data_IF_092486206670
#
_entry.id   IF_092486206670
#
_cell.length_a   1.000
_cell.length_b   1.000
_cell.length_c   1.000
_cell.angle_alpha   90.00
_cell.angle_beta   90.00
_cell.angle_gamma   90.00
#
_symmetry.space_group_name_H-M   'P 1'
#
loop_
_entity.id
_entity.type
_entity.pdbx_description
1 polymer ?
#
# COMPACT_ATOMS: atom_id res chain seq x y z
N UNK A 1 10.38 6.34 8.96
CA UNK A 1 9.65 6.42 10.09
C UNK A 1 9.38 8.05 9.82
N UNK A 2 8.11 8.65 9.99
CA UNK A 2 8.48 10.22 10.20
C UNK A 2 9.01 10.82 11.56
N UNK A 3 9.99 11.62 10.43
CA UNK A 3 11.12 12.47 11.57
C UNK A 3 11.31 13.67 10.51
N UNK A 4 11.18 14.60 10.84
CA UNK A 4 11.09 15.81 10.10
C UNK A 4 12.36 16.39 9.55
N UNK A 5 12.86 15.57 8.36
CA UNK A 5 14.20 15.50 7.69
C UNK A 5 13.81 16.07 6.37
N UNK A 6 13.74 17.22 6.02
CA UNK A 6 13.48 18.15 4.73
C UNK A 6 14.53 17.82 4.09
N UNK A 7 15.64 18.29 4.40
CA UNK A 7 17.23 18.21 3.26
C UNK A 7 17.19 16.75 2.30
N UNK A 8 16.97 15.86 3.83
CA UNK A 8 17.12 14.10 3.39
C UNK A 8 16.15 14.05 2.19
N UNK A 9 14.65 14.50 2.53
CA UNK A 9 13.34 14.29 1.26
C UNK A 9 13.62 15.00 0.00
N UNK A 10 14.25 16.22 0.28
CA UNK A 10 14.32 17.09 -0.96
C UNK A 10 15.95 16.50 -2.16
N UNK A 11 16.73 16.04 -1.18
CA UNK A 11 17.62 15.46 -2.06
C UNK A 11 17.00 13.66 -2.84
N UNK A 12 15.77 13.00 -2.11
CA UNK A 12 15.50 11.85 -2.37
C UNK A 12 14.26 12.63 -3.74
N UNK A 13 13.52 13.37 -3.21
CA UNK A 13 12.85 14.28 -4.36
C UNK A 13 13.54 14.59 -5.51
N UNK A 14 14.20 15.27 -5.76
CA UNK A 14 15.40 15.67 -6.63
C UNK A 14 16.48 14.66 -7.34
N UNK A 15 16.47 13.44 -7.00
CA UNK A 15 17.55 12.54 -7.40
C UNK A 15 16.34 12.08 -8.25
N UNK A 16 14.88 11.37 -8.15
CA UNK A 16 14.22 10.60 -8.78
C UNK A 16 13.99 11.52 -9.96
N UNK A 17 13.75 12.95 -9.54
CA UNK A 17 13.04 13.94 -11.06
C UNK A 17 14.65 13.67 -12.04
N UNK A 18 16.01 14.22 -11.57
CA UNK A 18 16.76 14.21 -12.12
C UNK A 18 16.92 13.14 -12.95
N UNK A 19 16.53 12.00 -12.06
CA UNK A 19 16.28 10.18 -13.13
C UNK A 19 15.46 10.03 -14.12
N UNK A 20 14.40 11.18 -14.55
CA UNK A 20 13.39 11.70 -15.04
C UNK A 20 11.91 10.39 -14.50
N UNK A 21 12.27 10.26 -13.05
CA UNK A 21 11.01 9.30 -12.21
C UNK A 21 9.96 10.29 -11.39
N UNK A 22 9.00 10.02 -11.78
CA UNK A 22 8.42 10.58 -10.64
C UNK A 22 8.68 9.91 -9.15
N UNK A 23 8.13 10.34 -8.03
CA UNK A 23 8.30 10.07 -6.42
C UNK A 23 7.11 9.90 -6.21
N UNK A 24 6.54 8.99 -4.83
CA UNK A 24 5.41 8.63 -4.26
C UNK A 24 6.27 8.49 -2.73
N UNK A 25 5.56 9.27 -1.84
CA UNK A 25 6.58 9.25 -0.58
C UNK A 25 5.38 8.77 0.66
N UNK A 26 5.05 7.27 0.68
CA UNK A 26 5.03 7.12 1.76
C UNK A 26 5.67 7.47 2.92
N UNK A 27 4.41 8.48 3.80
CA UNK A 27 4.87 9.17 5.52
C UNK A 27 4.35 8.42 6.48
N UNK A 28 4.86 8.07 7.26
CA UNK A 28 4.40 7.19 8.72
C UNK A 28 5.73 7.59 9.31
N UNK A 29 4.41 7.05 10.77
CA UNK A 29 5.58 7.63 11.83
C UNK A 29 5.71 6.64 12.96
N UNK A 30 5.92 6.96 14.42
CA UNK A 30 5.77 6.03 15.36
C UNK A 30 4.83 5.85 16.13
N UNK A 31 3.83 5.20 16.06
CA UNK A 31 2.57 4.83 16.68
C UNK A 31 2.18 5.98 17.77
N UNK A 32 3.12 5.34 18.96
CA UNK A 32 3.06 6.51 20.14
C UNK A 32 3.18 7.76 20.08
N UNK A 33 3.76 8.83 18.53
CA UNK A 33 3.74 9.86 18.80
C UNK A 33 2.35 10.53 18.13
N UNK A 34 1.33 9.88 17.22
CA UNK A 34 -0.09 10.18 17.28
C UNK A 34 -0.57 9.99 18.14
N UNK A 35 -0.60 9.30 19.28
CA UNK A 35 -1.63 8.58 20.10
C UNK A 35 -2.74 9.85 21.10
N UNK A 36 -3.77 10.02 20.98
CA UNK A 36 -4.24 11.00 21.22
C UNK A 36 -4.77 12.30 20.27
N UNK A 37 -4.32 11.65 19.15
CA UNK A 37 -4.66 13.27 18.01
C UNK A 37 -3.26 14.02 18.23
N UNK A 38 -2.20 13.70 18.90
CA UNK A 38 -0.98 14.16 19.31
C UNK A 38 -0.29 14.56 17.80
N UNK A 39 0.46 15.65 17.74
CA UNK A 39 1.12 15.70 16.54
C UNK A 39 0.40 15.61 14.80
N UNK A 40 -0.24 15.84 15.13
CA UNK A 40 -1.49 15.80 13.53
C UNK A 40 -1.48 17.21 13.16
N UNK A 41 -1.06 18.03 13.41
CA UNK A 41 -0.84 19.33 12.62
C UNK A 41 0.62 19.01 12.58
N UNK A 42 1.79 18.58 13.14
CA UNK A 42 2.59 18.67 12.91
C UNK A 42 3.62 17.57 11.82
N UNK A 43 2.42 16.72 11.71
CA UNK A 43 2.41 15.24 10.43
C UNK A 43 1.92 16.12 9.43
N UNK A 44 0.73 16.89 9.60
CA UNK A 44 -0.06 17.68 7.65
C UNK A 44 1.23 18.92 7.80
N UNK A 45 1.56 19.51 8.32
CA UNK A 45 2.93 20.81 7.87
C UNK A 45 4.00 19.62 7.35
N UNK A 46 4.25 18.98 7.66
CA UNK A 46 5.37 17.79 6.97
C UNK A 46 5.31 17.22 6.21
N UNK A 47 4.00 16.39 5.99
CA UNK A 47 3.54 16.27 4.37
C UNK A 47 3.10 17.60 3.50
N UNK A 48 2.76 18.54 3.75
CA UNK A 48 2.99 20.04 3.29
C UNK A 48 3.82 20.47 2.85
N UNK A 49 5.02 20.18 3.59
CA UNK A 49 6.60 20.61 3.36
C UNK A 49 7.03 19.52 2.21
N UNK A 50 6.55 18.44 1.94
CA UNK A 50 7.24 17.43 1.36
C UNK A 50 6.29 17.70 -0.49
N UNK A 51 5.10 17.98 -0.35
CA UNK A 51 4.31 18.47 -1.59
C UNK A 51 5.01 19.83 -1.67
N UNK A 52 5.65 21.01 -1.19
CA UNK A 52 6.17 22.09 -1.75
C UNK A 52 7.61 21.33 -2.14
N UNK A 53 7.98 20.65 -1.96
CA UNK A 53 9.30 20.28 -2.27
C UNK A 53 9.20 19.82 -3.67
N UNK A 54 7.93 19.41 -4.09
CA UNK A 54 7.58 18.34 -5.28
C UNK A 54 7.59 16.96 -5.53
N UNK A 55 7.05 16.56 -4.30
CA UNK A 55 6.72 15.17 -4.22
C UNK A 55 5.29 15.25 -5.17
N UNK A 56 5.18 13.65 -6.20
CA UNK A 56 4.49 13.53 -6.74
C UNK A 56 3.19 13.37 -6.43
N UNK A 57 3.13 12.11 -5.41
CA UNK A 57 2.20 11.77 -4.69
C UNK A 57 2.89 11.33 -2.98
N UNK A 58 1.40 11.26 -2.54
CA UNK A 58 1.97 11.35 -0.88
C UNK A 58 0.68 10.06 -0.28
N UNK A 59 1.23 9.35 0.01
CA UNK A 59 0.57 8.12 1.38
C UNK A 59 0.18 8.80 2.47
N UNK A 60 -0.77 9.07 2.98
CA UNK A 60 -0.73 9.68 4.31
C UNK A 60 -0.89 8.68 5.56
N UNK A 61 0.26 8.38 6.01
CA UNK A 61 0.05 7.03 7.26
C UNK A 61 -0.12 5.46 6.14
N UNK A 62 0.25 4.48 6.99
CA UNK A 62 0.45 3.41 6.49
C UNK A 62 -0.52 2.14 7.50
N UNK A 63 -0.68 1.26 6.56
CA UNK A 63 -2.10 0.22 7.85
C UNK A 63 -2.54 0.36 9.11
N UNK A 64 -3.43 1.74 9.02
CA UNK A 64 -3.57 2.03 10.11
C UNK A 64 -5.08 1.32 10.75
N UNK A 65 -5.44 0.46 10.51
CA UNK A 65 -6.45 -0.40 11.08
C UNK A 65 -5.68 -1.68 11.68
N UNK A 66 -3.99 -1.45 12.15
CA UNK A 66 -3.83 -2.76 12.97
C UNK A 66 -2.80 -1.77 14.10
N UNK A 67 -2.60 -2.49 14.90
CA UNK A 67 -1.62 -1.78 16.27
C UNK A 67 -0.47 -1.88 15.99
N UNK A 68 0.33 -2.51 15.26
CA UNK A 68 1.87 -2.06 14.59
C UNK A 68 2.15 -0.81 13.74
N UNK A 69 0.76 -0.47 13.72
CA UNK A 69 1.35 0.96 12.53
C UNK A 69 0.26 1.77 13.09
N UNK A 70 -0.58 1.81 14.10
CA UNK A 70 -1.63 2.82 14.83
C UNK A 70 -1.88 2.61 16.57
N UNK A 71 -2.39 3.31 17.62
CA UNK A 71 -1.99 3.58 18.70
C UNK A 71 -3.18 2.14 18.97
N UNK A 72 -2.56 1.09 19.63
CA UNK A 72 -3.47 0.18 20.41
C UNK A 72 -4.46 1.12 20.94
N UNK A 73 -6.00 0.84 21.02
CA UNK A 73 -6.90 1.07 21.80
C UNK A 73 -7.23 2.19 21.32
N UNK A 74 -6.46 2.57 19.93
CA UNK A 74 -7.45 4.44 19.13
C UNK A 74 -7.15 3.83 17.79
N UNK A 75 -7.80 2.41 17.03
CA UNK A 75 -7.76 2.16 16.11
C UNK A 75 -8.98 2.69 15.86
N UNK A 76 -9.64 3.80 14.80
CA UNK A 76 -10.51 4.43 14.13
C UNK A 76 -10.42 5.18 13.23
N UNK A 77 -11.29 4.88 12.48
CA UNK A 77 -11.71 5.53 10.72
C UNK A 77 -12.02 6.68 10.80
N UNK A 78 -12.51 7.17 12.07
CA UNK A 78 -13.37 8.74 12.11
C UNK A 78 -11.52 9.69 12.42
N UNK A 79 -10.63 9.11 13.38
CA UNK A 79 -9.79 9.85 13.47
C UNK A 79 -8.74 9.64 12.54
N UNK A 80 -8.47 8.53 11.92
CA UNK A 80 -7.63 8.93 11.13
C UNK A 80 -8.17 9.74 9.61
N UNK A 81 -8.93 9.77 9.37
CA UNK A 81 -9.79 10.52 8.34
C UNK A 81 -9.67 12.00 9.15
N UNK A 82 -9.48 12.43 10.28
CA UNK A 82 -9.10 13.88 10.79
C UNK A 82 -7.59 14.08 10.65
N UNK A 83 -6.75 13.21 10.81
CA UNK A 83 -5.29 13.29 10.22
C UNK A 83 -5.17 13.60 8.61
N UNK A 84 -5.91 12.99 7.98
CA UNK A 84 -6.17 12.71 6.47
C UNK A 84 -6.50 14.43 6.13
N UNK A 85 -7.96 14.42 6.46
CA UNK A 85 -8.31 16.05 6.12
C UNK A 85 -7.39 16.89 6.31
N UNK A 86 -6.28 17.23 7.52
CA UNK A 86 -5.41 18.04 8.00
C UNK A 86 -3.98 18.13 6.90
N UNK A 87 -4.00 16.89 6.76
CA UNK A 87 -2.71 16.56 5.57
C UNK A 87 -3.15 16.90 4.20
N UNK A 88 -4.25 16.30 3.63
CA UNK A 88 -4.98 16.91 2.68
C UNK A 88 -4.64 18.73 2.19
N UNK A 89 -5.47 19.25 3.26
CA UNK A 89 -5.40 20.66 3.61
C UNK A 89 -3.96 21.21 3.58
N UNK A 90 -2.81 20.79 3.91
CA UNK A 90 -1.93 20.73 3.95
C UNK A 90 -1.33 21.03 2.48
N UNK A 91 -1.26 19.73 2.03
CA UNK A 91 -0.52 19.21 0.87
C UNK A 91 -1.05 20.27 -0.57
N UNK A 92 -2.55 20.19 -0.57
CA UNK A 92 -3.21 20.63 -1.56
C UNK A 92 -3.01 22.74 -1.48
N UNK A 93 -2.42 22.89 -0.22
CA UNK A 93 -2.43 24.68 -0.28
C UNK A 93 -1.04 24.72 -0.70
N UNK A 94 -0.32 23.89 -0.71
CA UNK A 94 1.60 23.87 -0.65
C UNK A 94 1.48 23.66 -2.85
N UNK A 95 1.00 22.44 -2.96
CA UNK A 95 1.16 21.73 -4.14
C UNK A 95 -0.25 21.30 -4.46
N UNK A 96 -1.03 21.91 -5.27
CA UNK A 96 -2.09 21.10 -5.51
C UNK A 96 -2.70 19.70 -6.75
N UNK A 97 -0.90 19.77 -7.37
CA UNK A 97 -1.15 19.02 -8.51
C UNK A 97 -0.38 17.40 -7.36
N UNK A 98 0.57 17.80 -6.47
CA UNK A 98 0.68 16.60 -5.63
C UNK A 98 -0.59 15.32 -5.33
N UNK A 99 -0.08 14.09 -5.63
CA UNK A 99 -1.44 13.40 -5.14
C UNK A 99 -1.54 12.73 -4.47
N UNK A 100 -2.59 13.18 -2.98
CA UNK A 100 -3.02 12.45 -1.80
C UNK A 100 -3.35 11.25 -2.18
N UNK A 101 -3.16 10.16 -1.33
CA UNK A 101 -3.45 8.99 -1.48
C UNK A 101 -4.24 8.84 0.15
N UNK A 102 -5.09 8.17 0.28
CA UNK A 102 -4.88 7.45 1.97
C UNK A 102 -3.91 6.36 2.37
N UNK A 103 -3.50 6.21 3.63
CA UNK A 103 -2.83 4.72 4.02
C UNK A 103 -3.43 3.80 3.75
N UNK A 104 -3.38 3.18 2.90
CA UNK A 104 -3.28 1.61 2.97
C UNK A 104 -4.05 0.89 3.64
N UNK A 105 -5.19 0.30 4.39
CA UNK A 105 -5.22 -0.21 5.52
C UNK A 105 -4.76 -1.98 5.11
N UNK A 106 -3.89 -2.24 6.04
CA UNK A 106 -3.68 -4.01 5.97
C UNK A 106 -4.43 -4.86 6.02
N UNK A 107 -4.53 -5.56 4.71
CA UNK A 107 -5.68 -6.57 4.25
C UNK A 107 -5.89 -7.44 5.36
N UNK A 108 -6.96 -7.96 5.95
CA UNK A 108 -7.62 -9.00 7.11
C UNK A 108 -8.05 -8.97 7.72
N UNK A 109 -8.43 -10.22 7.86
CA UNK A 109 -9.95 -11.29 8.72
C UNK A 109 -9.56 -11.12 10.03
N UNK A 110 -8.78 -10.85 10.51
CA UNK A 110 -8.66 -11.09 12.10
C UNK A 110 -9.42 -9.99 13.41
N UNK A 111 -9.85 -9.22 12.95
CA UNK A 111 -10.71 -8.82 13.85
C UNK A 111 -11.02 -9.40 14.98
N UNK A 112 -11.78 -10.66 14.76
CA UNK A 112 -12.27 -11.70 16.06
C UNK A 112 -11.51 -12.41 16.52
N UNK A 113 -10.30 -12.09 16.11
CA UNK A 113 -9.27 -13.22 16.85
C UNK A 113 -8.67 -12.23 17.98
N UNK A 114 -8.37 -10.87 17.36
CA UNK A 114 -7.25 -9.95 18.10
C UNK A 114 -8.11 -8.76 18.87
N UNK A 115 -9.06 -8.26 18.51
CA UNK A 115 -10.42 -7.52 19.24
C UNK A 115 -10.06 -6.42 18.21
N UNK A 116 -10.87 -5.30 18.43
CA UNK A 116 -10.98 -4.14 18.08
C UNK A 116 -9.54 -2.89 18.67
N UNK A 117 -9.08 -2.89 19.65
CA UNK A 117 -8.30 -2.50 20.49
C UNK A 117 -6.50 -3.04 19.18
N UNK A 118 -6.51 -4.10 18.82
CA UNK A 118 -5.27 -3.92 18.33
C UNK A 118 -5.54 -4.37 16.28
N UNK A 119 -6.56 -4.52 15.57
CA UNK A 119 -7.05 -5.26 14.37
C UNK A 119 -8.56 -4.54 14.09
N UNK A 120 -8.54 -4.09 12.94
CA UNK A 120 -9.49 -3.71 12.57
C UNK A 120 -9.85 -4.57 10.94
N UNK A 121 -10.67 -5.50 10.54
CA UNK A 121 -11.01 -5.97 9.38
C UNK A 121 -11.08 -4.43 8.38
N UNK A 122 -10.21 -4.28 7.10
CA UNK A 122 -9.93 -3.55 6.49
C UNK A 122 -11.11 -3.21 5.77
N UNK A 123 -12.03 -4.09 5.27
CA UNK A 123 -13.64 -3.74 4.67
C UNK A 123 -13.88 -2.35 5.63
N UNK A 124 -14.22 -3.18 6.84
CA UNK A 124 -14.94 -2.72 8.06
C UNK A 124 -14.40 -1.09 7.82
N UNK A 125 -12.83 -0.90 8.32
CA UNK A 125 -12.40 0.17 8.36
C UNK A 125 -12.29 1.17 7.23
N UNK A 126 -12.11 0.37 5.73
CA UNK A 126 -12.80 1.45 4.72
C UNK A 126 -14.09 2.05 4.55
N UNK A 127 -14.55 1.44 4.94
CA UNK A 127 -16.20 1.88 4.95
C UNK A 127 -16.52 2.70 6.14
N UNK A 128 -15.59 2.93 7.25
CA UNK A 128 -15.48 3.62 8.59
C UNK A 128 -15.10 4.93 7.57
N UNK A 129 -13.84 4.58 6.84
CA UNK A 129 -13.27 6.13 6.37
C UNK A 129 -14.33 6.77 5.29
N UNK A 130 -15.26 6.18 4.57
CA UNK A 130 -15.86 6.47 3.70
C UNK A 130 -16.80 7.42 4.38
N UNK A 131 -17.31 6.95 5.92
CA UNK A 131 -18.58 7.27 6.34
C UNK A 131 -18.21 8.66 6.87
N UNK A 132 -17.36 8.43 7.51
CA UNK A 132 -16.62 9.51 8.12
C UNK A 132 -16.07 11.11 7.05
N UNK A 133 -16.38 10.47 5.56
CA UNK A 133 -15.88 11.63 4.50
C UNK A 133 -14.84 11.56 4.36
N UNK A 134 -14.12 10.69 4.42
CA UNK A 134 -12.40 10.48 3.93
C UNK A 134 -12.14 11.09 2.11
N UNK A 135 -13.54 10.59 1.79
CA UNK A 135 -14.13 10.68 -0.11
C UNK A 135 -13.36 11.77 -0.14
N UNK A 136 -13.54 13.15 0.61
CA UNK A 136 -13.63 14.65 0.43
C UNK A 136 -11.92 15.02 0.74
N UNK A 137 -11.03 13.97 1.34
CA UNK A 137 -9.76 14.71 1.17
C UNK A 137 -8.64 13.60 0.63
N UNK A 138 -8.94 12.85 -0.16
CA UNK A 138 -8.07 12.07 -1.19
C UNK A 138 -8.42 12.27 -2.54
N UNK A 139 -7.58 11.80 -3.40
CA UNK A 139 -7.76 12.24 -4.87
C UNK A 139 -7.75 10.27 -5.10
N UNK A 140 -7.36 9.46 -4.38
CA UNK A 140 -6.79 8.31 -4.85
C UNK A 140 -7.30 7.32 -3.18
N UNK A 141 -7.47 6.39 -3.01
CA UNK A 141 -8.07 5.73 -2.19
C UNK A 141 -6.64 4.28 -2.11
N UNK A 142 -5.97 4.13 -1.14
CA UNK A 142 -4.93 3.77 -0.81
C UNK A 142 -5.00 1.92 -0.45
N UNK A 143 -4.89 0.93 -1.21
CA UNK A 143 -4.87 -0.39 -1.10
C UNK A 143 -3.39 -1.34 -1.26
N UNK A 144 -3.28 -2.30 -0.08
CA UNK A 144 -2.39 -3.69 -0.35
C UNK A 144 -2.78 -4.41 -1.10
N UNK A 145 -2.10 -5.32 -1.46
CA UNK A 145 -2.54 -6.57 -1.73
C UNK A 145 -1.03 -7.98 -2.17
N UNK A 146 -1.21 -8.11 -0.88
CA UNK A 146 0.15 -8.79 -0.66
C UNK A 146 -0.22 -10.63 -0.38
N UNK A 147 -1.40 -10.97 -0.53
CA UNK A 147 -1.40 -12.59 0.13
C UNK A 147 -2.13 -12.92 -1.10
N UNK A 148 -1.97 -12.71 -1.97
CA UNK A 148 -2.28 -13.60 -3.38
C UNK A 148 -1.29 -15.00 -3.90
N UNK A 149 -2.09 -15.75 -4.09
CA UNK A 149 -1.35 -17.27 -4.39
C UNK A 149 -2.26 -17.74 -5.61
N UNK A 150 -2.67 -16.96 -6.28
CA UNK A 150 -3.15 -17.71 -7.73
C UNK A 150 -3.24 -15.98 -8.60
N UNK A 151 -3.47 -16.18 -9.87
CA UNK A 151 -3.73 -15.40 -10.89
C UNK A 151 -4.69 -14.02 -10.32
N UNK A 152 -4.26 -12.89 -10.78
CA UNK A 152 -5.15 -11.82 -10.44
C UNK A 152 -6.28 -11.95 -11.15
N UNK A 153 -6.61 -12.51 -12.02
CA UNK A 153 -7.87 -13.24 -12.87
C UNK A 153 -8.89 -13.93 -12.15
N UNK A 154 -8.24 -14.28 -11.40
CA UNK A 154 -9.19 -15.27 -10.50
C UNK A 154 -9.82 -14.57 -9.08
N UNK A 155 -11.18 -15.17 -9.41
CA UNK A 155 -11.89 -14.68 -8.07
C UNK A 155 -12.46 -15.76 -7.24
N UNK A 156 -11.86 -17.17 -7.29
CA UNK A 156 -12.12 -18.29 -6.47
C UNK A 156 -10.78 -19.12 -6.67
N UNK A 157 -10.57 -20.15 -6.09
CA UNK A 157 -9.56 -21.40 -6.01
C UNK A 157 -8.56 -20.93 -4.94
N UNK A 158 -8.77 -20.44 -4.00
CA UNK A 158 -7.66 -19.90 -3.04
C UNK A 158 -8.14 -21.36 -2.23
N UNK A 159 -7.07 -22.18 -1.48
CA UNK A 159 -6.88 -23.52 -0.85
C UNK A 159 -7.47 -22.71 0.62
N UNK A 160 -7.19 -21.66 0.85
CA UNK A 160 -6.99 -21.05 2.28
C UNK A 160 -8.32 -21.04 2.68
N UNK A 161 -8.88 -20.08 2.04
CA UNK A 161 -10.63 -19.72 2.18
C UNK A 161 -11.04 -18.72 0.66
N UNK A 162 -12.61 -18.74 0.71
CA UNK A 162 -12.85 -17.68 -0.11
C UNK A 162 -12.91 -16.35 0.60
N UNK A 163 -12.43 -15.74 1.22
CA UNK A 163 -12.21 -14.36 1.57
C UNK A 163 -11.84 -13.51 0.75
N UNK A 164 -12.12 -12.25 0.46
CA UNK A 164 -11.93 -11.43 -0.58
C UNK A 164 -10.58 -10.73 -0.59
N UNK A 165 -9.86 -11.07 0.40
CA UNK A 165 -7.91 -10.69 0.56
C UNK A 165 -7.20 -11.56 -0.28
N UNK A 166 -8.01 -12.79 -0.17
CA UNK A 166 -7.21 -13.84 -1.57
C UNK A 166 -7.12 -13.02 -2.90
N UNK A 167 -7.85 -12.47 -3.18
CA UNK A 167 -8.68 -12.58 -4.59
C UNK A 167 -8.38 -10.69 -5.32
N UNK A 168 -7.14 -10.62 -5.66
CA UNK A 168 -7.14 -9.30 -6.62
C UNK A 168 -8.67 -8.62 -7.25
N UNK A 169 -9.55 -9.32 -7.99
CA UNK A 169 -10.70 -8.66 -8.08
C UNK A 169 -11.86 -8.61 -6.66
N UNK A 170 -11.41 -9.53 -5.61
CA UNK A 170 -11.93 -9.08 -4.58
C UNK A 170 -11.80 -7.85 -3.80
N UNK A 171 -10.56 -7.65 -3.85
CA UNK A 171 -9.58 -6.33 -3.03
C UNK A 171 -10.21 -5.33 -3.79
N UNK A 172 -10.34 -5.38 -5.33
CA UNK A 172 -10.42 -4.07 -6.40
C UNK A 172 -11.98 -3.71 -5.90
N UNK A 173 -13.11 -4.70 -5.76
CA UNK A 173 -14.09 -4.57 -5.54
C UNK A 173 -14.76 -3.82 -4.25
N UNK A 174 -14.18 -4.63 -3.36
CA UNK A 174 -14.44 -4.15 -1.85
C UNK A 174 -13.98 -2.73 -1.46
N UNK A 175 -13.07 -2.33 -1.59
CA UNK A 175 -12.65 -0.78 -1.85
C UNK A 175 -13.22 0.20 -2.56
N UNK A 176 -13.19 0.18 -3.88
CA UNK A 176 -13.90 1.11 -4.67
C UNK A 176 -15.69 0.50 -4.47
N UNK A 177 -16.50 0.43 -4.13
CA UNK A 177 -17.60 -0.27 -4.17
C UNK A 177 -17.55 0.72 -3.00
N UNK A 178 -17.19 0.85 -1.57
CA UNK A 178 -16.75 1.37 -0.20
C UNK A 178 -16.89 2.84 -0.59
N UNK A 179 -16.31 3.42 -1.79
CA UNK A 179 -16.77 5.00 -1.73
C UNK A 179 -17.52 5.30 -2.99
N UNK A 180 -18.67 4.38 -2.86
CA UNK A 180 -19.53 4.85 -4.15
C UNK A 180 -19.10 4.48 -5.20
N UNK A 181 -18.36 3.55 -5.79
CA UNK A 181 -17.14 3.21 -7.00
C UNK A 181 -16.59 4.95 -7.90
N UNK A 182 -16.54 5.77 -6.72
CA UNK A 182 -16.28 7.35 -6.75
C UNK A 182 -15.08 7.61 -7.18
N UNK A 183 -14.05 7.04 -6.10
CA UNK A 183 -12.74 6.95 -6.09
C UNK A 183 -11.84 6.42 -6.66
N UNK A 184 -10.67 6.48 -7.46
CA UNK A 184 -9.69 5.52 -8.03
C UNK A 184 -8.65 5.22 -6.71
N UNK A 185 -8.41 3.59 -7.08
CA UNK A 185 -8.02 3.06 -6.74
C UNK A 185 -5.91 3.39 -6.55
N UNK A 186 -5.49 3.55 -5.58
CA UNK A 186 -4.04 3.29 -5.87
C UNK A 186 -3.57 2.04 -5.21
N UNK A 187 -2.79 1.29 -5.43
CA UNK A 187 -1.92 0.24 -4.91
C UNK A 187 -0.53 0.82 -4.52
N UNK A 188 -0.52 0.87 -3.39
CA UNK A 188 0.83 1.53 -2.98
C UNK A 188 1.24 0.47 -2.33
N UNK A 189 1.11 -0.85 -2.31
CA UNK A 189 1.79 -2.11 -2.77
C UNK A 189 0.95 -2.98 -2.86
N UNK A 190 1.79 -3.94 -4.31
CA UNK A 190 1.29 -4.96 -4.61
C UNK A 190 2.01 -6.24 -5.24
N UNK A 191 2.33 -6.96 -4.46
CA UNK A 191 2.99 -8.08 -4.33
C UNK A 191 2.76 -10.13 -4.29
N UNK A 192 3.24 -10.42 -4.92
CA UNK A 192 3.64 -11.87 -4.62
C UNK A 192 4.54 -12.62 -4.24
N UNK A 193 4.46 -13.19 -2.90
CA UNK A 193 5.65 -13.85 -1.89
C UNK A 193 5.89 -15.40 -3.20
N UNK A 194 6.97 -15.75 -3.35
CA UNK A 194 7.67 -16.78 -3.34
C UNK A 194 9.09 -16.75 -2.56
N UNK A 195 9.17 -18.09 -1.87
CA UNK A 195 10.04 -18.52 -1.61
C UNK A 195 11.26 -19.50 -2.42
N UNK A 196 11.11 -19.33 -3.57
CA UNK A 196 12.09 -20.20 -4.19
C UNK A 196 13.17 -19.50 -4.18
N UNK A 197 14.21 -19.85 -4.12
CA UNK A 197 15.86 -19.69 -3.96
C UNK A 197 16.13 -18.91 -2.72
N UNK A 198 15.08 -19.00 -1.80
CA UNK A 198 15.46 -19.04 -0.08
C UNK A 198 15.06 -19.62 0.71
N UNK A 199 15.85 -19.80 1.71
CA UNK A 199 15.54 -20.81 3.03
C UNK A 199 14.01 -21.26 2.96
N UNK A 200 13.23 -22.17 3.73
CA UNK A 200 12.13 -22.39 4.02
C UNK A 200 11.14 -21.16 4.32
N UNK A 201 10.08 -20.67 4.18
CA UNK A 201 9.48 -19.45 4.42
C UNK A 201 8.85 -19.90 6.32
N UNK A 202 8.81 -18.82 6.61
CA UNK A 202 8.51 -18.46 8.47
C UNK A 202 7.03 -19.35 8.22
N UNK A 203 6.50 -20.05 9.41
CA UNK A 203 5.42 -20.64 9.64
C UNK A 203 4.24 -19.90 9.13
N UNK A 204 4.35 -18.76 9.47
CA UNK A 204 2.96 -17.44 9.40
C UNK A 204 2.95 -17.39 7.42
N UNK A 205 4.11 -17.53 6.94
CA UNK A 205 4.22 -17.59 5.70
C UNK A 205 3.95 -18.56 4.88
N UNK A 206 3.55 -19.62 5.23
CA UNK A 206 4.02 -21.17 4.79
C UNK A 206 2.42 -21.33 3.58
N UNK A 207 1.71 -20.52 3.40
CA UNK A 207 0.49 -20.77 2.84
C UNK A 207 1.48 -19.68 1.09
N UNK A 208 2.67 -19.43 1.26
CA UNK A 208 3.23 -19.04 -0.13
C UNK A 208 3.91 -19.64 -0.63
N UNK A 209 4.38 -21.23 0.08
CA UNK A 209 4.98 -22.18 0.03
C UNK A 209 5.36 -23.15 -1.90
N UNK A 210 3.86 -22.62 -2.25
CA UNK A 210 4.04 -23.17 -4.01
C UNK A 210 4.20 -22.20 -4.78
N UNK A 211 3.88 -21.13 -4.54
CA UNK A 211 4.46 -20.18 -5.38
C UNK A 211 5.75 -19.92 -5.76
N UNK A 212 5.96 -19.98 -7.16
CA UNK A 212 7.11 -19.68 -7.98
C UNK A 212 7.70 -18.55 -8.10
N UNK A 213 8.96 -18.32 -8.52
CA UNK A 213 9.01 -16.96 -9.55
C UNK A 213 8.16 -16.65 -10.82
N UNK A 214 8.55 -17.52 -11.44
CA UNK A 214 8.02 -17.29 -12.58
C UNK A 214 5.97 -17.55 -12.68
N UNK A 215 5.36 -17.65 -11.74
CA UNK A 215 4.03 -17.34 -11.39
C UNK A 215 4.02 -15.61 -10.55
N UNK A 216 5.22 -15.57 -9.69
CA UNK A 216 5.06 -14.67 -9.25
C UNK A 216 5.55 -13.41 -10.21
N UNK A 217 6.26 -13.45 -11.58
CA UNK A 217 6.66 -12.67 -12.91
C UNK A 217 5.02 -12.47 -13.66
N UNK A 218 4.71 -13.76 -13.88
CA UNK A 218 2.98 -13.78 -14.78
C UNK A 218 2.52 -12.89 -13.86
N UNK A 219 1.63 -13.13 -12.73
CA UNK A 219 0.89 -12.77 -12.16
C UNK A 219 1.44 -10.85 -12.08
N UNK A 220 2.27 -10.00 -11.55
CA UNK A 220 2.67 -9.25 -11.36
C UNK A 220 2.34 -8.80 -12.93
N UNK A 221 2.73 -8.76 -14.13
CA UNK A 221 2.10 -8.66 -15.33
C UNK A 221 0.69 -8.85 -15.63
N UNK A 222 0.09 -9.49 -15.07
CA UNK A 222 -1.18 -10.12 -15.03
C UNK A 222 -2.07 -8.68 -14.51
N UNK A 223 -1.68 -8.81 -13.43
CA UNK A 223 -2.04 -7.38 -12.46
C UNK A 223 -1.71 -5.67 -12.69
N UNK A 224 -0.90 -5.62 -13.53
CA UNK A 224 -0.92 -4.20 -14.19
C UNK A 224 -1.04 -4.27 -15.25
N UNK A 225 -1.56 -5.28 -16.16
CA UNK A 225 -2.59 -5.14 -17.04
C UNK A 225 -3.88 -4.83 -17.02
N UNK A 226 -4.51 -5.93 -16.33
CA UNK A 226 -5.84 -5.75 -15.48
C UNK A 226 -5.93 -4.39 -15.04
N UNK A 227 -4.96 -3.46 -14.07
CA UNK A 227 -5.15 -1.86 -13.69
C UNK A 227 -5.09 -1.22 -14.50
N UNK A 228 -4.26 -1.36 -15.62
CA UNK A 228 -4.20 -0.47 -16.68
C UNK A 228 -5.56 -0.44 -18.37
N UNK A 229 -6.15 -1.77 -17.88
CA UNK A 229 -7.16 -1.68 -18.46
C UNK A 229 -8.61 -1.01 -17.87
N UNK A 230 -8.78 -1.66 -16.70
CA UNK A 230 -9.91 -1.42 -16.08
C UNK A 230 -10.33 -0.16 -15.60
N UNK A 231 -9.56 0.99 -15.84
CA UNK A 231 -9.98 2.79 -15.85
C UNK A 231 -10.10 2.91 -13.91
N UNK A 232 -10.06 1.79 -13.23
CA UNK A 232 -10.53 1.93 -11.57
C UNK A 232 -9.23 2.24 -10.51
N UNK A 233 -8.23 1.68 -11.70
CA UNK A 233 -6.89 2.30 -10.84
C UNK A 233 -6.25 2.76 -11.38
N UNK A 234 -5.36 3.88 -10.15
CA UNK A 234 -4.96 5.08 -11.16
C UNK A 234 -3.17 5.10 -11.29
N UNK A 235 -2.78 4.24 -10.17
CA UNK A 235 -1.40 4.17 -9.44
C UNK A 235 -1.37 2.46 -9.24
N UNK A 236 0.08 1.75 -9.93
CA UNK A 236 0.30 0.43 -8.98
C UNK A 236 1.75 0.49 -8.74
N UNK A 237 1.71 0.31 -7.75
CA UNK A 237 3.28 0.19 -6.73
C UNK A 237 3.90 -1.23 -6.21
N UNK A 238 4.99 -1.54 -7.45
CA UNK A 238 4.98 -3.09 -7.07
C UNK A 238 6.05 -3.38 -5.66
N UNK A 239 4.97 -4.20 -4.91
CA UNK A 239 6.19 -4.34 -3.71
C UNK A 239 6.41 -5.66 -3.96
N UNK A 240 8.08 -6.29 -3.65
CA UNK A 240 9.30 -4.72 -3.64
C UNK A 240 10.34 -4.97 -4.81
N UNK A 241 11.38 -4.11 -5.17
CA UNK A 241 12.62 -4.31 -6.03
C UNK A 241 13.20 -5.20 -5.79
N UNK A 242 13.69 -4.92 -4.46
CA UNK A 242 15.39 -5.53 -4.40
C UNK A 242 15.60 -6.20 -2.89
N UNK A 243 14.25 -5.97 -2.01
CA UNK A 243 14.59 -6.16 -0.43
C UNK A 243 14.97 -7.47 -0.12
N UNK A 244 16.33 -7.94 0.84
CA UNK A 244 17.14 -8.85 0.83
C UNK A 244 16.34 -9.83 1.97
N UNK A 245 16.17 -9.12 3.10
CA UNK A 245 15.49 -9.54 4.11
C UNK A 245 14.43 -10.50 4.33
N UNK A 246 15.20 -11.63 4.40
CA UNK A 246 14.47 -12.49 4.63
C UNK A 246 14.60 -13.50 6.13
N UNK A 247 13.69 -13.07 6.74
CA UNK A 247 13.55 -13.74 8.38
C UNK A 247 12.06 -13.93 8.77
N UNK A 248 11.65 -13.69 9.84
CA UNK A 248 10.17 -13.84 10.12
C UNK A 248 9.36 -13.07 9.56
N UNK A 249 10.06 -11.94 8.61
CA UNK A 249 9.46 -11.50 7.64
C UNK A 249 9.87 -11.23 6.57
N UNK A 250 9.88 -12.50 5.53
CA UNK A 250 10.31 -12.61 4.10
C UNK A 250 10.03 -11.39 3.01
N UNK A 251 10.49 -10.47 3.86
CA UNK A 251 10.51 -9.26 2.84
C UNK A 251 11.21 -9.61 0.99
N UNK A 252 12.26 -9.92 1.36
CA UNK A 252 12.67 -10.37 0.07
C UNK A 252 11.97 -11.42 -1.01
N UNK A 253 11.04 -12.35 0.00
CA UNK A 253 10.51 -13.39 -1.07
C UNK A 253 9.62 -12.72 -1.99
N UNK A 254 9.00 -11.41 -1.56
CA UNK A 254 8.53 -10.24 -2.64
C UNK A 254 9.49 -9.59 -3.52
N UNK A 255 10.41 -9.91 -3.66
CA UNK A 255 11.17 -9.12 -4.62
C UNK A 255 11.23 -9.41 -5.57
N UNK A 256 11.59 -8.88 -6.88
CA UNK A 256 11.68 -8.65 -8.16
C UNK A 256 12.76 -9.18 -8.82
N UNK A 257 14.27 -8.70 -7.97
CA UNK A 257 14.90 -8.82 -8.03
C UNK A 257 15.50 -10.17 -7.47
N UNK A 258 16.34 -11.31 -7.77
CA UNK A 258 16.36 -12.42 -6.94
C UNK A 258 17.63 -12.55 -6.46
N UNK A 259 17.51 -13.22 -5.73
CA UNK A 259 19.06 -13.66 -4.87
C UNK A 259 20.46 -14.00 -5.65
N UNK A 260 19.69 -14.23 -6.69
CA UNK A 260 21.38 -14.51 -8.04
C UNK A 260 20.75 -13.21 -8.83
N UNK A 261 20.35 -12.31 -8.99
CA UNK A 261 20.24 -10.75 -9.42
C UNK A 261 19.50 -11.18 -10.82
N UNK A 262 18.91 -12.66 -11.12
CA UNK A 262 18.04 -12.54 -11.46
C UNK A 262 16.58 -11.66 -11.68
N UNK A 263 15.88 -11.05 -12.75
CA UNK A 263 14.65 -10.12 -12.54
C UNK A 263 13.65 -10.56 -13.74
N UNK A 264 13.16 -11.98 -13.62
CA UNK A 264 11.76 -12.56 -14.37
C UNK A 264 10.80 -11.78 -14.31
N UNK A 265 10.43 -11.12 -13.03
CA UNK A 265 9.71 -10.00 -13.19
C UNK A 265 9.86 -8.12 -14.33
N UNK A 266 10.92 -8.42 -14.17
CA UNK A 266 11.20 -7.02 -14.84
C UNK A 266 10.61 -7.33 -16.64
N UNK A 267 11.12 -8.55 -16.80
CA UNK A 267 10.73 -9.19 -18.14
C UNK A 267 9.23 -8.81 -18.93
N UNK A 268 8.24 -9.56 -17.97
CA UNK A 268 7.32 -9.60 -18.25
C UNK A 268 6.85 -8.45 -17.96
N UNK A 269 6.97 -7.13 -17.20
CA UNK A 269 6.79 -6.24 -16.65
C UNK A 269 7.17 -5.65 -18.09
N UNK A 270 8.37 -5.55 -18.07
CA UNK A 270 8.43 -4.85 -19.25
C UNK A 270 7.53 -4.85 -20.83
N UNK A 271 7.44 -6.09 -21.13
CA UNK A 271 6.20 -6.85 -22.14
C UNK A 271 4.74 -5.95 -21.92
N UNK A 272 4.49 -5.57 -20.72
CA UNK A 272 3.05 -5.51 -20.59
C UNK A 272 2.79 -3.55 -20.52
N UNK A 273 3.94 -3.09 -19.95
CA UNK A 273 4.49 -1.70 -20.00
C UNK A 273 4.70 -1.23 -21.45
N UNK A 274 5.44 -1.55 -22.11
CA UNK A 274 5.83 -1.38 -23.38
C UNK A 274 7.31 -0.47 -23.56
N UNK A 275 7.72 -1.58 -22.24
CA UNK A 275 9.29 -1.08 -22.43
C UNK A 275 9.65 0.80 -21.50
N UNK A 276 8.61 1.40 -20.73
CA UNK A 276 8.87 2.58 -20.46
C UNK A 276 8.72 2.68 -18.73
#
# INVERSE_FOLDING_TARGET
KWSPNLPASNSLITDAHNKGFKILLSVLGNPADISGGANFDSYATFVGELARLGADGIEVWNEMNIDREWPAGQINPTTYTDLLRRSYTQIKSKNPNTLVISGAPAPTGAEGAFGLDHVWNDNRYIAGMASAGAGNYLDCVGVHYNEGIISPTQSTGDPRDSYYTRYYPGMVNTYFSAFGSAKKLCFTELGYLSGEGYPALPSNFGWAGSTSVAEQAQWLAEAVGIARSSGIVRLLIVFNIDFTTFTDDPQGGYAMIRPDSSCPACDTLHTVTGGR
#
